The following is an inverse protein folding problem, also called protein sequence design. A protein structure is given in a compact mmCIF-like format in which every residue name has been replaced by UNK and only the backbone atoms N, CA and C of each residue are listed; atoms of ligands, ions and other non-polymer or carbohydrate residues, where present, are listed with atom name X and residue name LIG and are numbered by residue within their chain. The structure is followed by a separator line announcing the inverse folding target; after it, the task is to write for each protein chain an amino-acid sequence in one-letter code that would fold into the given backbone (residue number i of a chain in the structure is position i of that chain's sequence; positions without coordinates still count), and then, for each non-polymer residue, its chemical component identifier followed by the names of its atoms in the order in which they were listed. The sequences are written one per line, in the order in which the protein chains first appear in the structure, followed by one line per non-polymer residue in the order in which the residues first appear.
data_IF_423337660516
#
_entry.id   IF_423337660516
#
_cell.length_a   1.000
_cell.length_b   1.000
_cell.length_c   1.000
_cell.angle_alpha   90.00
_cell.angle_beta   90.00
_cell.angle_gamma   90.00
#
_symmetry.space_group_name_H-M   'P 1'
#
loop_
_entity.id
_entity.type
_entity.pdbx_description
1 polymer ?
#
# COMPACT_ATOMS: atom_id res chain seq x y z
N UNK A 1 -4.71 21.26 13.63
CA UNK A 1 -4.77 20.05 13.21
C UNK A 1 -3.64 20.05 12.40
N UNK A 2 -2.91 18.39 12.94
CA UNK A 2 -2.00 17.53 12.61
C UNK A 2 -2.09 17.00 10.80
N UNK A 3 -1.25 17.88 9.70
CA UNK A 3 -1.25 16.88 8.90
C UNK A 3 -1.20 16.02 8.92
N UNK A 4 -2.11 15.12 7.81
CA UNK A 4 -1.96 13.88 7.59
C UNK A 4 -0.51 13.29 7.02
N UNK A 5 0.04 12.49 7.26
CA UNK A 5 1.45 11.90 6.82
C UNK A 5 1.15 10.13 5.86
N UNK A 6 1.74 10.10 4.83
CA UNK A 6 2.13 8.64 3.77
C UNK A 6 3.19 8.50 3.77
N UNK A 7 3.25 7.41 3.54
CA UNK A 7 4.67 6.90 2.23
C UNK A 7 4.26 5.45 1.46
N UNK A 8 5.43 5.43 0.41
CA UNK A 8 4.99 4.24 -0.10
C UNK A 8 5.96 3.87 -1.08
N UNK A 9 6.31 2.71 -0.65
CA UNK A 9 6.74 1.30 -1.13
C UNK A 9 6.69 0.74 -2.50
N UNK A 10 7.29 0.79 -3.40
CA UNK A 10 7.15 0.01 -4.46
C UNK A 10 8.30 -1.21 -4.44
N UNK A 11 7.05 -2.32 -4.26
CA UNK A 11 8.16 -3.67 -4.41
C UNK A 11 8.64 -4.16 -5.64
N UNK A 12 9.83 -3.79 -6.42
CA UNK A 12 10.50 -4.73 -7.75
C UNK A 12 11.46 -4.42 -7.54
N UNK A 13 11.97 -5.78 -8.25
CA UNK A 13 13.19 -5.98 -8.16
C UNK A 13 13.60 -5.42 -9.49
N UNK A 14 13.30 -5.51 -10.43
CA UNK A 14 13.41 -4.50 -11.86
C UNK A 14 14.14 -3.31 -11.86
N UNK A 15 12.43 -2.80 -11.09
CA UNK A 15 12.83 -1.31 -10.85
C UNK A 15 13.88 -0.83 -9.95
N UNK A 16 14.10 -1.19 -8.98
CA UNK A 16 15.28 -1.73 -7.77
C UNK A 16 16.73 -1.83 -8.33
N UNK A 17 16.78 -2.76 -9.37
CA UNK A 17 17.98 -2.75 -9.86
C UNK A 17 18.23 -1.61 -11.29
N UNK A 18 17.34 -0.45 -11.42
CA UNK A 18 17.03 0.13 -12.75
C UNK A 18 16.86 -0.24 -13.91
N UNK A 19 16.60 -1.46 -13.99
CA UNK A 19 16.15 -2.13 -15.36
C UNK A 19 15.20 -1.41 -16.19
N UNK A 20 14.08 -1.13 -15.35
CA UNK A 20 12.96 0.04 -15.92
C UNK A 20 12.10 0.87 -14.65
N UNK A 21 11.73 2.01 -15.14
CA UNK A 21 11.23 2.93 -14.08
C UNK A 21 10.03 2.17 -13.54
N UNK A 22 9.98 2.46 -11.87
CA UNK A 22 8.72 2.27 -11.16
C UNK A 22 7.70 3.63 -11.73
N UNK A 23 6.59 2.85 -12.18
CA UNK A 23 5.25 3.69 -13.07
C UNK A 23 4.14 3.49 -11.79
N UNK A 24 4.25 2.85 -10.74
CA UNK A 24 3.39 2.72 -9.68
C UNK A 24 3.36 3.47 -8.51
N UNK A 25 4.45 3.60 -8.21
CA UNK A 25 4.72 4.46 -7.28
C UNK A 25 4.26 6.14 -6.99
N UNK A 26 4.91 6.36 -8.42
CA UNK A 26 4.58 7.91 -8.41
C UNK A 26 3.27 8.35 -8.69
N UNK A 27 2.25 7.34 -9.24
CA UNK A 27 0.83 7.55 -9.47
C UNK A 27 0.38 7.44 -8.06
N UNK A 28 0.35 6.60 -6.85
CA UNK A 28 0.19 6.37 -5.45
C UNK A 28 0.72 8.21 -4.69
N UNK A 29 1.57 8.31 -5.26
CA UNK A 29 2.32 9.77 -4.16
C UNK A 29 1.32 11.04 -4.60
N UNK A 30 1.09 11.36 -5.86
CA UNK A 30 0.25 12.06 -6.39
C UNK A 30 -1.06 12.36 -5.98
N UNK A 31 -1.68 10.87 -5.95
CA UNK A 31 -2.95 10.45 -5.78
C UNK A 31 -3.04 11.18 -3.69
N UNK A 32 -1.97 10.76 -3.48
CA UNK A 32 -2.31 10.78 -1.82
C UNK A 32 -1.73 12.53 -1.45
N UNK A 33 -1.05 12.74 -1.88
CA UNK A 33 -0.95 14.36 -2.20
C UNK A 33 -1.75 15.40 -2.71
N UNK A 34 -2.50 15.08 -3.57
CA UNK A 34 -3.84 15.85 -3.91
C UNK A 34 -5.03 15.76 -2.78
N UNK A 35 -4.55 14.35 -2.28
CA UNK A 35 -5.91 14.82 -0.95
C UNK A 35 -5.10 14.95 0.52
N UNK A 36 -3.91 15.92 0.07
CA UNK A 36 -3.58 16.84 1.22
C UNK A 36 -2.41 16.21 2.54
N UNK A 37 -2.39 14.83 2.17
CA UNK A 37 -1.57 13.87 2.35
C UNK A 37 0.27 14.71 2.03
N UNK A 38 1.07 14.67 3.35
CA UNK A 38 2.57 15.04 2.96
C UNK A 38 3.22 13.34 2.78
N UNK A 39 3.58 13.22 1.58
CA UNK A 39 3.93 12.24 0.64
C UNK A 39 5.20 12.08 0.50
N UNK A 40 6.51 11.75 0.69
CA UNK A 40 7.51 11.58 0.30
C UNK A 40 7.60 10.78 -1.32
N UNK A 41 8.82 10.71 -2.13
CA UNK A 41 8.64 10.05 -3.00
C UNK A 41 8.98 8.64 -3.10
N UNK A 42 8.41 7.96 -3.44
CA UNK A 42 8.03 6.24 -3.20
C UNK A 42 9.78 5.72 -2.88
N UNK A 43 10.05 4.67 -2.03
CA UNK A 43 10.85 3.72 -1.26
C UNK A 43 10.82 3.09 -2.64
N UNK A 44 11.52 2.68 -3.80
CA UNK A 44 11.76 1.65 -4.55
C UNK A 44 13.04 0.31 -3.93
N UNK A 45 12.49 -1.12 -3.56
CA UNK A 45 13.41 -1.67 -2.73
C UNK A 45 12.80 -3.31 -3.83
N UNK A 46 13.87 -3.91 -3.43
CA UNK A 46 13.56 -5.53 -4.13
C UNK A 46 12.51 -5.74 -3.46
N UNK A 47 12.02 -7.21 -3.71
CA UNK A 47 11.10 -7.67 -2.67
C UNK A 47 11.26 -8.88 -1.89
N UNK A 48 10.49 -8.80 -0.85
CA UNK A 48 11.34 -9.94 0.30
C UNK A 48 11.59 -8.71 1.43
N UNK A 49 12.51 -9.01 2.21
CA UNK A 49 13.07 -8.65 3.47
C UNK A 49 13.31 -6.93 3.61
N UNK A 50 13.47 -6.73 2.14
CA UNK A 50 13.39 -5.11 2.18
C UNK A 50 12.59 -4.07 2.03
N UNK A 51 11.12 -5.07 1.70
CA UNK A 51 10.05 -4.42 2.02
C UNK A 51 9.70 -4.21 3.20
N UNK A 52 9.83 -5.09 3.90
CA UNK A 52 9.45 -5.86 5.48
C UNK A 52 10.24 -4.23 6.02
N UNK A 53 11.68 -4.02 5.91
CA UNK A 53 12.46 -3.18 6.41
C UNK A 53 12.07 -1.66 5.79
N UNK A 54 11.41 -1.37 4.95
CA UNK A 54 11.27 -0.20 4.47
C UNK A 54 9.74 0.08 5.11
N UNK A 55 8.34 -0.70 5.16
CA UNK A 55 7.30 -1.00 5.90
C UNK A 55 7.60 -0.74 7.38
N UNK A 56 8.71 -1.13 8.09
CA UNK A 56 8.91 -1.05 9.83
C UNK A 56 9.53 0.66 9.92
N UNK A 57 10.29 1.29 9.14
CA UNK A 57 10.80 2.25 8.85
C UNK A 57 9.63 2.92 8.85
N UNK A 58 8.69 3.14 7.72
CA UNK A 58 7.79 4.04 7.92
C UNK A 58 6.77 3.84 8.88
N UNK A 59 6.68 2.98 9.30
CA UNK A 59 5.89 3.05 10.75
C UNK A 59 6.73 3.63 11.93
N UNK A 60 7.59 3.47 12.06
CA UNK A 60 8.16 3.98 12.99
C UNK A 60 8.56 5.48 12.68
N UNK A 61 8.75 5.79 11.93
CA UNK A 61 8.25 7.31 11.41
C UNK A 61 6.91 8.03 11.70
N UNK A 62 6.13 7.22 11.98
CA UNK A 62 4.60 7.97 12.36
C UNK A 62 3.69 8.26 11.47
N UNK A 63 4.02 7.63 10.33
CA UNK A 63 2.94 7.71 9.11
C UNK A 63 1.45 6.91 9.78
N UNK A 64 0.71 7.98 9.19
CA UNK A 64 -0.43 7.44 9.35
C UNK A 64 -1.32 6.40 8.26
N UNK A 65 -0.42 6.43 7.64
CA UNK A 65 -1.04 5.39 6.14
C UNK A 65 0.64 5.02 5.53
N UNK A 66 0.78 3.69 5.09
CA UNK A 66 1.86 3.33 3.89
C UNK A 66 0.79 2.22 3.56
N UNK A 67 0.90 2.59 2.02
CA UNK A 67 0.60 2.08 0.67
C UNK A 67 1.65 1.50 -0.02
N UNK A 68 1.95 0.05 -0.02
CA UNK A 68 3.03 -0.90 -1.29
C UNK A 68 2.17 -0.75 -2.26
N UNK A 69 3.35 -0.94 -3.38
CA UNK A 69 2.86 -1.92 -4.75
C UNK A 69 3.82 -2.91 -4.95
N UNK A 70 2.87 -3.81 -5.91
CA UNK A 70 3.98 -4.61 -6.33
C UNK A 70 4.44 -5.73 -5.23
N UNK A 71 4.35 -6.71 -5.84
CA UNK A 71 5.03 -8.32 -4.63
C UNK A 71 3.96 -9.57 -4.26
N UNK A 72 2.75 -8.83 -4.75
CA UNK A 72 1.32 -9.51 -4.10
C UNK A 72 0.77 -10.46 -5.02
N UNK A 73 1.11 -10.82 -5.84
CA UNK A 73 0.91 -12.20 -6.40
C UNK A 73 1.46 -13.45 -6.13
N UNK A 74 1.33 -14.28 -7.10
CA UNK A 74 1.74 -16.07 -7.04
C UNK A 74 2.98 -16.10 -7.50
N UNK A 75 4.11 -15.47 -7.61
CA UNK A 75 5.04 -15.77 -8.43
C UNK A 75 6.70 -15.95 -7.38
N UNK A 76 7.26 -16.73 -7.80
CA UNK A 76 7.90 -17.28 -6.47
C UNK A 76 8.79 -16.07 -5.82
N UNK A 77 8.74 -15.05 -6.16
CA UNK A 77 9.37 -13.88 -5.26
C UNK A 77 8.72 -12.98 -5.06
N UNK A 78 7.43 -12.53 -5.23
CA UNK A 78 6.12 -12.08 -4.57
C UNK A 78 6.16 -12.76 -2.95
N UNK A 79 6.46 -11.51 -2.31
CA UNK A 79 6.60 -11.62 -0.64
C UNK A 79 5.80 -10.35 0.19
N UNK A 80 5.39 -9.52 -0.81
CA UNK A 80 5.28 -8.65 0.06
C UNK A 80 3.75 -8.92 1.20
N UNK A 81 2.70 -9.98 0.89
CA UNK A 81 1.70 -10.17 1.96
C UNK A 81 2.13 -11.17 3.14
N UNK A 82 3.54 -11.72 3.27
CA UNK A 82 4.10 -12.01 4.18
C UNK A 82 4.99 -11.84 4.89
N UNK A 83 5.87 -10.21 4.56
CA UNK A 83 6.52 -9.23 5.09
C UNK A 83 5.63 -8.44 6.00
N UNK A 84 4.49 -8.37 5.12
CA UNK A 84 3.22 -7.28 5.78
C UNK A 84 2.26 -7.59 6.99
N UNK A 85 2.17 -9.36 7.05
CA UNK A 85 1.61 -9.87 8.11
C UNK A 85 2.18 -10.00 9.42
N UNK A 86 3.96 -10.28 9.12
CA UNK A 86 4.56 -10.16 10.05
C UNK A 86 4.40 -9.09 10.99
N UNK A 87 4.17 -7.72 10.33
CA UNK A 87 4.40 -6.64 11.26
C UNK A 87 2.87 -5.93 11.60
N UNK A 88 1.67 -6.85 10.99
CA UNK A 88 0.54 -6.15 11.61
C UNK A 88 0.14 -6.32 12.79
N UNK A 89 -0.89 -5.52 13.55
CA UNK A 89 -1.16 -5.91 14.73
C UNK A 89 -2.40 -6.72 14.50
N UNK A 90 -3.06 -6.46 13.57
CA UNK A 90 -4.67 -7.13 12.98
C UNK A 90 -4.55 -6.86 11.98
N UNK A 91 -5.66 -7.73 10.47
CA UNK A 91 -6.20 -7.10 9.19
C UNK A 91 -6.93 -7.04 9.59
N UNK A 92 -7.30 -5.99 8.05
CA UNK A 92 -8.92 -5.46 7.98
C UNK A 92 -9.37 -6.05 6.68
N UNK A 93 -9.64 -7.34 6.72
CA UNK A 93 -10.40 -7.96 5.20
C UNK A 93 -11.01 -7.52 3.95
N UNK A 94 -11.64 -7.03 4.49
CA UNK A 94 -12.99 -6.34 3.82
C UNK A 94 -12.39 -5.18 2.84
N UNK A 95 -11.25 -4.41 3.53
CA UNK A 95 -10.78 -3.46 2.32
C UNK A 95 -9.96 -4.24 1.25
N UNK A 96 -9.29 -5.09 2.16
CA UNK A 96 -8.18 -5.64 1.00
C UNK A 96 -9.38 -7.00 -0.38
N UNK A 97 -9.96 -6.94 0.46
CA UNK A 97 -10.65 -7.92 -0.44
C UNK A 97 -11.87 -6.66 -1.30
N UNK A 98 -12.53 -5.80 -1.15
CA UNK A 98 -12.72 -4.80 -1.94
C UNK A 98 -11.76 -4.08 -3.14
N UNK A 99 -10.49 -4.18 -2.47
CA UNK A 99 -9.38 -3.74 -3.57
C UNK A 99 -9.50 -4.75 -4.93
N UNK A 100 -9.10 -5.96 -4.02
CA UNK A 100 -9.12 -7.10 -5.41
C UNK A 100 -11.08 -7.09 -6.42
N UNK A 101 -11.67 -6.38 -5.81
CA UNK A 101 -12.80 -6.67 -6.63
C UNK A 101 -13.10 -5.28 -7.47
N UNK A 102 -12.83 -4.38 -6.69
CA UNK A 102 -12.57 -3.23 -7.53
C UNK A 102 -11.56 -3.55 -9.28
N UNK A 103 -10.36 -4.17 -8.85
CA UNK A 103 -9.08 -4.07 -10.00
C UNK A 103 -9.55 -5.55 -10.95
N UNK A 104 -10.72 -6.57 -10.27
CA UNK A 104 -11.02 -7.69 -11.18
C UNK A 104 -11.66 -6.84 -12.68
N UNK A 105 -12.56 -6.01 -12.96
CA UNK A 105 -12.99 -5.54 -13.84
C UNK A 105 -12.05 -5.40 -15.27
N UNK A 106 -11.42 -4.51 -14.61
CA UNK A 106 -9.87 -3.89 -15.65
C UNK A 106 -8.62 -5.21 -16.14
N UNK A 107 -8.62 -5.89 -14.89
CA UNK A 107 -7.54 -6.96 -15.16
C UNK A 107 -7.92 -8.34 -14.14
N UNK A 108 -8.58 -9.26 -14.83
CA UNK A 108 -9.10 -10.61 -14.41
C UNK A 108 -8.17 -11.28 -13.39
N UNK A 109 -6.73 -10.89 -13.90
CA UNK A 109 -6.00 -11.70 -12.85
C UNK A 109 -6.04 -10.96 -11.58
N UNK A 110 -6.61 -9.98 -10.97
CA UNK A 110 -6.42 -9.12 -9.73
C UNK A 110 -6.81 -9.87 -8.78
N UNK A 111 -7.76 -11.15 -9.24
CA UNK A 111 -7.92 -12.38 -8.18
C UNK A 111 -6.76 -13.10 -7.36
N UNK A 112 -5.68 -13.39 -8.46
CA UNK A 112 -4.51 -13.71 -7.58
C UNK A 112 -3.91 -12.89 -6.87
N UNK A 113 -4.50 -11.48 -6.48
CA UNK A 113 -3.49 -10.71 -5.63
C UNK A 113 -3.76 -11.07 -4.24
N UNK A 114 -2.59 -11.38 -3.49
CA UNK A 114 -2.72 -12.03 -1.85
C UNK A 114 -2.42 -10.49 -1.27
N UNK A 115 -2.45 -9.23 -1.33
CA UNK A 115 -2.34 -8.26 -0.91
C UNK A 115 -3.01 -7.85 0.67
N UNK A 116 -2.55 -7.11 1.08
CA UNK A 116 -3.59 -7.46 2.94
C UNK A 116 -3.90 -5.84 2.90
N UNK A 117 -4.53 -5.89 3.77
CA UNK A 117 -4.63 -4.91 4.07
C UNK A 117 -5.24 -4.25 5.88
N UNK A 118 -4.35 -4.12 6.81
CA UNK A 118 -4.21 -3.79 8.46
C UNK A 118 -3.94 -2.82 8.95
N UNK A 119 -3.24 -2.73 10.66
CA UNK A 119 -3.71 -1.79 11.34
C UNK A 119 -2.23 -2.08 11.30
N UNK A 120 -0.91 -1.18 12.07
CA UNK A 120 -0.05 -1.80 13.38
C UNK A 120 0.17 -0.13 13.78
N UNK A 121 -0.20 -0.19 15.14
CA UNK A 121 -0.41 0.84 16.03
C UNK A 121 -1.27 1.83 15.55
N UNK A 122 -1.08 2.60 15.14
CA UNK A 122 -2.05 3.99 14.41
C UNK A 122 -1.82 3.91 12.99
N UNK A 123 -1.15 2.96 12.25
CA UNK A 123 -0.77 3.39 11.08
C UNK A 123 -1.55 2.14 10.09
N UNK A 124 -2.39 2.78 8.80
CA UNK A 124 -2.87 1.70 8.06
C UNK A 124 -1.90 1.36 7.36
N UNK A 125 -1.61 0.26 7.05
CA UNK A 125 -0.90 -0.46 5.53
C UNK A 125 -1.98 -1.24 4.86
N UNK A 126 -1.71 -0.82 3.53
CA UNK A 126 -2.40 -1.29 2.25
C UNK A 126 -1.49 -1.80 1.11
N UNK A 127 -1.62 -3.06 0.76
CA UNK A 127 -0.61 -3.70 -0.28
C UNK A 127 -1.57 -3.61 -1.16
N UNK A 128 -1.08 -2.76 -2.70
CA UNK A 128 -2.15 -2.67 -3.50
C UNK A 128 -0.79 -3.21 -5.15
N UNK A 129 -1.77 -4.02 -5.83
CA UNK A 129 -0.92 -5.18 -6.75
C UNK A 129 -0.13 -4.21 -7.77
N UNK A 130 0.54 -4.35 -8.63
CA UNK A 130 1.48 -3.97 -8.68
C UNK A 130 1.55 -2.78 -10.43
N UNK A 131 0.37 -3.85 -11.08
CA UNK A 131 -0.29 -3.20 -12.22
C UNK A 131 -1.24 -2.10 -12.34
N UNK A 132 -1.04 -1.59 -13.28
CA UNK A 132 -1.72 0.10 -13.19
C UNK A 132 -3.44 0.05 -13.07
N UNK A 133 -4.00 -0.97 -13.33
CA UNK A 133 -5.07 -0.92 -13.41
C UNK A 133 -5.99 -1.51 -12.04
N UNK A 134 -4.59 -2.12 -11.61
CA UNK A 134 -4.90 -2.77 -10.33
C UNK A 134 -4.85 -1.49 -8.98
N UNK A 135 -3.94 -0.50 -9.07
CA UNK A 135 -3.58 0.53 -8.79
C UNK A 135 -4.86 1.40 -8.61
N UNK A 136 -5.64 1.80 -9.95
CA UNK A 136 -6.24 2.79 -9.92
C UNK A 136 -7.58 2.14 -9.06
N UNK A 137 -7.63 1.05 -9.41
CA UNK A 137 -9.07 0.32 -8.80
C UNK A 137 -9.12 0.58 -6.73
N UNK A 138 -7.52 -0.18 -6.81
CA UNK A 138 -7.55 -0.07 -5.24
C UNK A 138 -7.70 2.05 -4.47
N UNK A 139 -7.04 2.38 -5.68
CA UNK A 139 -7.03 4.06 -5.10
C UNK A 139 -8.73 4.27 -5.09
N UNK A 140 -9.40 4.04 -6.05
CA UNK A 140 -10.77 4.51 -6.15
C UNK A 140 -11.49 3.68 -4.40
N UNK A 141 -10.92 2.55 -4.25
CA UNK A 141 -11.31 1.76 -2.81
C UNK A 141 -11.05 2.84 -2.10
N UNK A 142 -9.99 2.70 -1.57
CA UNK A 142 -9.03 3.80 -0.69
C UNK A 142 -9.58 5.49 -0.79
N UNK A 143 -10.47 6.39 -2.06
CA UNK A 143 -10.62 7.49 -1.65
C UNK A 143 -11.99 7.08 -0.65
N UNK A 144 -13.04 6.37 -0.79
CA UNK A 144 -13.73 6.32 0.04
C UNK A 144 -14.12 6.26 1.43
N UNK A 145 -12.65 5.63 1.77
CA UNK A 145 -12.35 4.89 3.33
C UNK A 145 -10.87 5.94 4.29
N UNK A 146 -10.39 6.34 3.24
CA UNK A 146 -8.62 6.62 3.88
C UNK A 146 -8.45 7.39 4.89
N UNK A 147 -9.32 8.68 4.41
CA UNK A 147 -9.56 9.84 5.40
C UNK A 147 -10.24 9.20 6.88
N UNK A 148 -11.46 8.77 6.81
CA UNK A 148 -12.16 8.38 7.94
C UNK A 148 -11.18 7.45 8.52
N UNK A 149 -10.33 6.23 8.08
CA UNK A 149 -9.91 5.12 8.58
C UNK A 149 -8.45 6.02 9.67
N UNK A 150 -7.88 6.95 8.58
CA UNK A 150 -7.09 7.71 9.60
C UNK A 150 -7.66 8.46 10.71
N UNK A 151 -8.63 9.01 10.57
CA UNK A 151 -8.94 10.06 11.80
C UNK A 151 -9.90 8.77 13.21
N UNK A 152 -10.19 7.75 12.41
CA UNK A 152 -10.67 6.61 13.78
C UNK A 152 -8.95 6.66 14.67
N UNK A 153 -7.84 5.91 13.70
CA UNK A 153 -6.78 5.30 14.01
C UNK A 153 -6.18 6.67 14.59
N UNK A 154 -6.82 7.82 14.87
CA UNK A 154 -5.78 8.67 15.57
C UNK A 154 -6.92 9.16 17.14
N UNK A 155 -7.96 7.82 17.22
CA UNK A 155 -9.11 8.67 18.09
C UNK A 155 -9.97 9.15 18.14
N UNK A 156 -10.47 9.75 16.57
CA UNK A 156 -11.64 10.48 16.65
C UNK A 156 -12.94 9.40 16.67
N UNK A 157 -13.93 10.22 16.52
CA UNK A 157 -15.54 9.67 16.59
C UNK A 157 -15.32 8.96 15.21
N UNK A 158 -16.64 7.81 14.87
CA UNK A 158 -16.86 7.41 13.69
C UNK A 158 -18.40 7.58 13.53
#
# INVERSE_FOLDING_TARGET
MNTRTARVITASNRAAAGVYADRSGPVIVAWLRERGYECPEPAVVPDGDPVGDALRAAVADGADVVITTGGTGISPTDATPEVTRALLDYEVPGLADAIRAAGAPAVPTAVLSRGLSGVVGRTLVVNLPGSTGGVRGGLTVLGGVLDHAVDQLRGGDH
#
